data_IF_088109596948
#
_entry.id   IF_088109596948
#
_cell.length_a   1.000
_cell.length_b   1.000
_cell.length_c   1.000
_cell.angle_alpha   90.00
_cell.angle_beta   90.00
_cell.angle_gamma   90.00
#
_symmetry.space_group_name_H-M   'P 1'
#
loop_
_entity.id
_entity.type
_entity.pdbx_description
1 polymer ?
#
# COMPACT_ATOMS: atom_id res chain seq x y z
N UNK A 1 -25.98 58.31 64.67
CA UNK A 1 -23.95 58.06 63.87
C UNK A 1 -24.26 56.93 63.31
N UNK A 2 -23.98 56.82 61.88
CA UNK A 2 -24.05 55.70 61.10
C UNK A 2 -23.11 55.90 60.26
N UNK A 3 -22.28 54.86 60.93
CA UNK A 3 -20.64 54.54 60.12
C UNK A 3 -20.88 53.84 58.68
N UNK A 4 -21.00 54.54 57.52
CA UNK A 4 -21.27 53.74 56.10
C UNK A 4 -19.78 52.67 56.01
N UNK A 5 -19.49 52.05 56.17
CA UNK A 5 -18.36 51.52 55.23
C UNK A 5 -17.94 51.20 54.29
N UNK A 6 -17.50 51.89 53.02
CA UNK A 6 -17.12 51.44 51.29
C UNK A 6 -16.42 50.16 51.48
N UNK A 7 -16.47 49.60 50.86
CA UNK A 7 -16.16 47.90 50.40
C UNK A 7 -15.36 48.15 48.82
N UNK A 8 -14.39 48.15 48.50
CA UNK A 8 -13.09 48.40 47.62
C UNK A 8 -13.04 46.70 46.72
N UNK A 9 -13.83 47.03 45.66
CA UNK A 9 -13.92 45.78 44.79
C UNK A 9 -12.69 45.95 44.05
N UNK A 10 -11.50 45.07 44.58
CA UNK A 10 -10.18 44.75 43.64
C UNK A 10 -10.84 44.05 42.54
N UNK A 11 -10.85 44.57 41.32
CA UNK A 11 -11.44 43.77 39.98
C UNK A 11 -9.65 42.86 39.30
N UNK A 12 -9.45 42.10 39.86
CA UNK A 12 -8.05 41.86 38.84
C UNK A 12 -8.73 41.21 37.71
N UNK A 13 -7.66 41.87 36.52
CA UNK A 13 -7.83 41.44 34.96
C UNK A 13 -6.93 40.42 35.15
N UNK A 14 -7.01 39.45 34.70
CA UNK A 14 -6.15 38.58 34.34
C UNK A 14 -6.09 38.15 32.80
N UNK A 15 -5.49 39.00 32.52
CA UNK A 15 -5.29 39.40 31.00
C UNK A 15 -4.34 37.97 30.52
N UNK A 16 -5.39 37.10 30.08
CA UNK A 16 -5.11 35.50 29.12
C UNK A 16 -4.13 35.85 28.14
N UNK A 17 -3.40 36.54 27.43
CA UNK A 17 -2.45 36.19 26.27
C UNK A 17 -3.06 35.02 25.78
N UNK A 18 -3.97 35.42 24.66
CA UNK A 18 -4.73 34.68 23.77
C UNK A 18 -3.35 34.35 22.98
N UNK A 19 -2.51 33.10 22.59
CA UNK A 19 -1.82 32.83 21.64
C UNK A 19 -2.71 32.66 20.40
N UNK A 20 -2.40 33.06 19.36
CA UNK A 20 -3.31 32.91 18.54
C UNK A 20 -2.26 31.29 17.66
N UNK A 21 -3.26 30.43 17.02
CA UNK A 21 -2.77 29.09 16.78
C UNK A 21 -2.28 29.73 15.90
N UNK A 22 -0.29 29.47 15.23
CA UNK A 22 -0.04 29.58 13.76
C UNK A 22 -0.69 28.32 12.91
N UNK A 23 -1.61 29.29 12.32
CA UNK A 23 -2.17 28.47 11.12
C UNK A 23 -1.76 27.81 10.45
N UNK A 24 -0.14 27.99 10.39
CA UNK A 24 0.84 27.45 9.40
C UNK A 24 0.85 25.35 10.00
N UNK A 25 0.62 25.61 11.46
CA UNK A 25 0.96 23.86 11.98
C UNK A 25 -0.73 23.69 11.89
N UNK A 26 -1.55 24.01 11.98
CA UNK A 26 -2.86 23.41 11.63
C UNK A 26 -3.18 22.27 10.04
N UNK A 27 -2.51 23.56 9.17
CA UNK A 27 -2.22 22.46 7.73
C UNK A 27 -0.94 21.33 7.45
N UNK A 28 0.04 21.67 8.24
CA UNK A 28 0.60 20.22 8.49
C UNK A 28 0.40 19.02 9.05
N UNK A 29 -0.51 19.23 10.12
CA UNK A 29 -1.71 18.28 10.80
C UNK A 29 -2.42 17.72 9.98
N UNK A 30 -3.18 18.37 9.21
CA UNK A 30 -4.06 18.08 8.01
C UNK A 30 -3.52 16.83 6.63
N UNK A 31 -2.16 17.72 6.47
CA UNK A 31 -1.92 16.63 5.46
C UNK A 31 -1.05 15.42 5.72
N UNK A 32 -0.37 15.75 6.81
CA UNK A 32 0.29 14.13 7.25
C UNK A 32 -0.98 13.24 7.91
N UNK A 33 -1.58 13.86 8.37
CA UNK A 33 -3.79 12.99 8.91
C UNK A 33 -4.07 12.11 7.33
N UNK A 34 -4.09 12.90 6.34
CA UNK A 34 -4.22 12.52 4.95
C UNK A 34 -3.60 11.17 4.23
N UNK A 35 -1.90 11.56 4.58
CA UNK A 35 -0.98 10.71 4.43
C UNK A 35 -1.25 9.74 4.92
N UNK A 36 -1.53 9.57 6.27
CA UNK A 36 -1.50 8.30 6.80
C UNK A 36 -2.38 7.23 7.01
N UNK A 37 -4.33 8.25 6.41
CA UNK A 37 -5.86 7.23 6.01
C UNK A 37 -4.82 6.77 4.43
N UNK A 38 -4.49 7.94 3.56
CA UNK A 38 -4.13 7.02 2.18
C UNK A 38 -3.29 5.95 2.40
N UNK A 39 -1.81 5.73 2.88
CA UNK A 39 -1.40 4.65 3.62
C UNK A 39 -1.83 3.57 4.17
N UNK A 40 -3.31 3.90 4.34
CA UNK A 40 -4.05 2.90 5.26
C UNK A 40 -4.63 2.71 4.62
N UNK A 41 -5.70 2.97 3.25
CA UNK A 41 -6.28 2.68 2.39
C UNK A 41 -5.32 1.44 1.13
N UNK A 42 -4.09 2.35 0.80
CA UNK A 42 -3.15 1.47 -0.11
C UNK A 42 -2.89 0.12 0.55
N UNK A 43 -2.54 0.06 1.73
CA UNK A 43 -2.27 -1.30 2.41
C UNK A 43 -3.51 -2.56 2.47
N UNK A 44 -4.44 -1.74 2.62
CA UNK A 44 -5.34 -2.32 2.25
C UNK A 44 -6.09 -2.96 1.28
N UNK A 45 -5.85 -2.52 0.60
CA UNK A 45 -5.77 -2.86 -1.05
C UNK A 45 -5.35 -4.09 -0.98
N UNK A 46 -3.77 -4.14 -0.94
CA UNK A 46 -2.72 -5.39 -0.30
C UNK A 46 -3.28 -6.61 0.25
N UNK A 47 -4.09 -6.32 1.57
CA UNK A 47 -4.93 -6.93 1.97
C UNK A 47 -5.95 -7.77 1.57
N UNK A 48 -6.71 -7.24 0.65
CA UNK A 48 -8.23 -7.69 -0.74
C UNK A 48 -7.04 -8.96 -1.45
N UNK A 49 -6.23 -8.25 -2.39
CA UNK A 49 -4.86 -8.87 -3.14
C UNK A 49 -4.80 -10.37 -2.69
N UNK A 50 -4.02 -10.09 -1.28
CA UNK A 50 -3.86 -11.39 -0.69
C UNK A 50 -4.81 -12.54 -0.25
N UNK A 51 -5.93 -11.72 0.02
CA UNK A 51 -7.26 -12.43 0.14
C UNK A 51 -7.30 -13.22 -1.13
N UNK A 52 -7.54 -12.76 -1.92
CA UNK A 52 -7.93 -13.22 -3.41
C UNK A 52 -7.24 -13.97 -4.16
N UNK A 53 -6.11 -13.95 -3.91
CA UNK A 53 -4.98 -14.62 -4.03
C UNK A 53 -4.67 -16.05 -3.20
N UNK A 54 -4.90 -15.85 -2.69
CA UNK A 54 -5.17 -16.92 -1.28
C UNK A 54 -6.51 -18.03 -1.58
N UNK A 55 -7.44 -17.37 -2.74
CA UNK A 55 -8.97 -18.03 -2.43
C UNK A 55 -8.72 -18.54 -4.04
N UNK A 56 -7.86 -17.95 -5.05
CA UNK A 56 -7.56 -18.65 -6.07
C UNK A 56 -8.94 -17.44 -7.32
N UNK A 57 -9.51 -16.24 -6.64
CA UNK A 57 -10.11 -15.58 -7.14
C UNK A 57 -9.51 -14.53 -7.72
N UNK A 58 -9.47 -15.05 -9.36
CA UNK A 58 -8.50 -14.42 -10.23
C UNK A 58 -9.42 -13.17 -10.74
N UNK A 59 -10.76 -12.90 -10.49
CA UNK A 59 -11.35 -12.09 -11.27
C UNK A 59 -10.97 -10.57 -9.70
N UNK A 60 -11.19 -10.91 -8.59
CA UNK A 60 -11.05 -10.53 -7.34
C UNK A 60 -10.00 -9.55 -7.26
N UNK A 61 -8.91 -10.39 -7.82
CA UNK A 61 -7.30 -10.28 -7.76
C UNK A 61 -6.71 -9.03 -8.81
N UNK A 62 -7.43 -9.69 -10.01
CA UNK A 62 -7.30 -8.14 -11.21
C UNK A 62 -8.21 -6.83 -11.08
N UNK A 63 -9.17 -7.16 -10.20
CA UNK A 63 -9.92 -5.55 -9.65
C UNK A 63 -9.05 -4.39 -9.15
N UNK A 64 -7.85 -5.69 -8.89
CA UNK A 64 -6.98 -4.14 -8.16
C UNK A 64 -6.35 -3.33 -9.05
N UNK A 65 -6.44 -3.27 -10.01
CA UNK A 65 -5.53 -2.73 -11.51
C UNK A 65 -6.39 -1.93 -12.02
N UNK A 66 -6.05 -0.78 -12.36
CA UNK A 66 -7.08 0.52 -13.19
C UNK A 66 -7.13 -0.61 -14.60
N UNK A 67 -8.30 0.50 -15.18
CA UNK A 67 -8.71 -0.49 -16.83
C UNK A 67 -7.30 -0.69 -17.78
N UNK A 68 -6.52 0.07 -17.12
CA UNK A 68 -5.41 0.13 -17.95
C UNK A 68 -4.17 0.12 -17.59
N UNK A 69 -4.41 -0.19 -16.01
CA UNK A 69 -2.57 -0.67 -15.21
C UNK A 69 -2.41 -2.38 -16.00
N UNK A 70 -0.67 -2.25 -15.92
CA UNK A 70 0.17 -3.42 -16.22
C UNK A 70 0.60 -3.63 -14.92
N UNK A 71 1.07 -5.35 -15.53
CA UNK A 71 2.22 -5.93 -14.62
C UNK A 71 3.09 -6.94 -15.34
N UNK A 72 4.37 -7.07 -14.84
CA UNK A 72 5.33 -8.15 -14.90
C UNK A 72 5.33 -8.43 -14.15
N UNK A 73 5.62 -10.03 -14.46
CA UNK A 73 6.02 -11.24 -13.66
C UNK A 73 7.71 -11.19 -13.43
N UNK A 74 7.87 -12.24 -12.90
CA UNK A 74 9.83 -12.59 -13.04
C UNK A 74 10.17 -12.93 -13.86
N UNK A 75 9.65 -14.04 -14.65
CA UNK A 75 10.04 -14.47 -15.88
C UNK A 75 9.85 -13.54 -17.31
N UNK A 76 9.44 -12.28 -16.67
CA UNK A 76 9.73 -11.32 -18.25
C UNK A 76 7.65 -11.26 -18.79
N UNK A 77 6.87 -12.17 -18.36
CA UNK A 77 5.91 -11.80 -18.95
C UNK A 77 4.62 -10.57 -18.60
N UNK A 78 4.62 -10.15 -19.53
CA UNK A 78 3.80 -9.13 -19.36
C UNK A 78 2.43 -8.90 -19.62
N UNK A 79 1.98 -8.05 -19.21
CA UNK A 79 -0.13 -8.20 -19.22
C UNK A 79 -0.41 -6.47 -19.23
N UNK A 80 -1.08 -5.66 -20.12
CA UNK A 80 -1.33 -4.21 -20.15
C UNK A 80 -2.90 -4.54 -19.93
N UNK A 81 -3.82 -3.60 -19.44
CA UNK A 81 -4.94 -3.61 -19.15
C UNK A 81 -4.90 -4.89 -18.00
N UNK A 82 -6.62 -4.55 -17.00
CA UNK A 82 -6.84 -4.92 -15.89
C UNK A 82 -7.57 -6.48 -16.67
N UNK A 83 -7.74 -6.94 -17.77
CA UNK A 83 -8.67 -8.11 -18.91
C UNK A 83 -7.20 -8.91 -18.96
N UNK A 84 -6.08 -8.18 -19.52
CA UNK A 84 -4.99 -8.99 -19.63
C UNK A 84 -3.97 -9.40 -18.23
N UNK A 85 -4.18 -8.34 -17.09
CA UNK A 85 -3.48 -9.17 -15.85
C UNK A 85 -4.32 -10.23 -15.54
N UNK A 86 -5.69 -10.10 -15.36
CA UNK A 86 -6.57 -10.75 -15.05
C UNK A 86 -6.22 -12.52 -15.96
N UNK A 87 -6.48 -12.45 -17.34
CA UNK A 87 -5.96 -13.87 -18.35
C UNK A 87 -4.30 -14.13 -17.26
N UNK A 88 -3.64 -13.48 -17.32
CA UNK A 88 -2.12 -13.48 -17.20
C UNK A 88 -2.50 -14.58 -15.42
N UNK A 89 -3.42 -13.93 -14.49
CA UNK A 89 -3.31 -14.80 -13.17
C UNK A 89 -4.37 -15.94 -13.22
N UNK A 90 -5.28 -16.21 -14.41
CA UNK A 90 -6.53 -17.56 -14.73
C UNK A 90 -5.18 -18.61 -15.43
N UNK A 91 -4.48 -17.83 -16.09
CA UNK A 91 -3.21 -19.45 -16.56
C UNK A 91 -2.16 -19.88 -15.50
N UNK A 92 -2.00 -19.06 -14.76
CA UNK A 92 -1.08 -19.41 -13.54
C UNK A 92 -2.01 -20.01 -12.20
N UNK A 93 -3.06 -19.50 -12.10
CA UNK A 93 -3.93 -20.31 -10.94
C UNK A 93 -4.50 -21.84 -11.48
N UNK A 94 -4.57 -21.87 -13.07
CA UNK A 94 -4.89 -23.02 -13.32
C UNK A 94 -4.02 -24.33 -14.05
N UNK A 95 -2.65 -23.78 -13.38
CA UNK A 95 -1.19 -24.57 -13.73
C UNK A 95 -0.50 -24.74 -12.22
N UNK A 96 0.29 -23.68 -12.42
CA UNK A 96 1.61 -23.74 -11.26
C UNK A 96 0.88 -23.33 -10.51
N UNK A 97 -0.04 -22.35 -9.92
CA UNK A 97 -0.15 -21.97 -8.49
C UNK A 97 -1.98 -22.04 -8.35
N UNK A 98 -1.91 -23.54 -8.91
CA UNK A 98 -3.36 -24.46 -8.18
C UNK A 98 -3.90 -24.26 -6.70
N UNK A 99 -2.23 -24.73 -5.78
CA UNK A 99 -2.27 -24.35 -4.56
C UNK A 99 -1.74 -23.79 -4.15
N UNK A 100 -0.60 -22.39 -4.54
CA UNK A 100 -0.35 -21.61 -4.33
C UNK A 100 -0.71 -20.86 -3.07
N UNK A 101 -0.22 -20.28 -2.40
CA UNK A 101 -0.55 -19.48 -1.04
C UNK A 101 0.72 -18.37 -1.05
N UNK A 102 0.07 -16.86 -1.23
CA UNK A 102 1.31 -15.99 -1.33
C UNK A 102 1.26 -15.42 0.38
N UNK A 103 2.43 -14.78 0.52
CA UNK A 103 2.09 -13.86 2.17
C UNK A 103 3.08 -12.93 1.15
N UNK A 104 2.63 -11.78 1.83
CA UNK A 104 3.00 -10.43 1.12
C UNK A 104 3.26 -9.70 2.08
N UNK A 105 4.48 -8.77 2.71
CA UNK A 105 4.82 -7.80 3.66
C UNK A 105 4.81 -6.36 2.60
N UNK A 106 4.19 -5.28 2.90
CA UNK A 106 4.61 -4.07 2.11
C UNK A 106 5.56 -3.22 3.46
N UNK A 107 6.44 -3.41 2.93
CA UNK A 107 7.62 -2.65 3.85
C UNK A 107 7.39 -0.83 3.63
N UNK A 108 7.21 -0.37 2.55
CA UNK A 108 6.71 1.19 2.39
C UNK A 108 5.45 1.35 1.47
N UNK A 109 5.19 2.40 1.77
CA UNK A 109 4.09 3.22 0.88
C UNK A 109 4.63 4.57 1.26
N UNK A 110 5.01 4.99 0.10
CA UNK A 110 5.40 6.15 -0.20
C UNK A 110 4.73 7.26 -1.59
N UNK A 111 3.90 8.18 -0.23
CA UNK A 111 2.80 9.67 -1.03
C UNK A 111 3.93 10.32 -1.80
N UNK A 112 3.63 10.10 -3.35
CA UNK A 112 4.72 10.86 -4.00
C UNK A 112 3.52 12.16 -4.38
N UNK A 113 2.11 12.23 -4.46
CA UNK A 113 0.98 13.35 -4.41
C UNK A 113 0.13 12.47 -4.16
N UNK A 114 -1.10 13.86 -3.08
CA UNK A 114 -2.15 13.15 -2.15
C UNK A 114 -2.73 12.15 -3.29
N UNK A 115 -2.81 11.61 -4.78
CA UNK A 115 -3.36 10.31 -5.01
C UNK A 115 -2.37 9.43 -6.00
N UNK A 116 -1.05 10.04 -5.87
CA UNK A 116 0.29 8.91 -6.17
C UNK A 116 0.82 8.50 -5.17
N UNK A 117 0.85 6.64 -5.08
CA UNK A 117 1.79 6.06 -4.17
C UNK A 117 2.45 5.34 -4.86
N UNK A 118 3.92 5.21 -4.37
CA UNK A 118 4.59 4.06 -4.80
C UNK A 118 4.84 3.12 -3.45
N UNK A 119 4.55 1.80 -3.86
CA UNK A 119 4.43 0.73 -2.83
C UNK A 119 5.68 -0.18 -3.06
N UNK A 120 6.40 -0.23 -2.21
CA UNK A 120 7.84 -1.81 -2.06
C UNK A 120 7.18 -2.49 -1.18
N UNK A 121 7.04 -3.56 -1.56
CA UNK A 121 7.26 -4.77 -0.29
C UNK A 121 7.89 -6.26 -0.96
N UNK A 122 8.10 -7.43 -0.22
CA UNK A 122 7.80 -8.55 -0.26
C UNK A 122 7.35 -9.23 -0.05
N UNK A 123 7.13 -10.56 -1.35
CA UNK A 123 6.37 -11.73 -1.55
C UNK A 123 7.11 -13.05 -0.95
N UNK A 124 6.33 -14.01 -0.21
CA UNK A 124 6.49 -15.43 -0.51
C UNK A 124 5.17 -15.98 -0.89
N UNK A 125 5.90 -17.20 -2.26
CA UNK A 125 4.43 -18.23 -2.89
C UNK A 125 5.21 -19.50 -2.38
N UNK A 126 4.38 -20.06 -1.59
CA UNK A 126 4.04 -21.34 -1.27
C UNK A 126 3.56 -22.11 -1.77
N UNK A 127 3.22 -23.55 -2.23
CA UNK A 127 2.89 -24.67 -3.14
C UNK A 127 2.80 -24.40 -4.67
N UNK A 128 3.96 -23.56 -5.42
CA UNK A 128 3.73 -23.48 -6.16
C UNK A 128 4.36 -25.35 -7.10
N UNK A 129 3.81 -25.75 -8.08
CA UNK A 129 4.26 -26.83 -8.81
C UNK A 129 5.04 -26.43 -10.13
N UNK A 130 6.06 -27.16 -10.40
CA UNK A 130 6.54 -27.02 -12.16
C UNK A 130 5.48 -27.64 -12.79
N UNK A 131 5.82 -27.82 -14.22
CA UNK A 131 5.31 -28.23 -15.58
C UNK A 131 4.53 -29.82 -15.02
N UNK A 132 5.42 -30.58 -14.84
CA UNK A 132 5.49 -32.18 -14.42
C UNK A 132 4.59 -32.21 -12.87
N UNK A 133 3.92 -31.71 -12.30
CA UNK A 133 3.78 -31.42 -10.95
C UNK A 133 4.74 -31.50 -9.90
N UNK A 134 5.84 -31.53 -10.25
CA UNK A 134 6.62 -31.44 -8.95
C UNK A 134 6.89 -30.22 -8.13
N UNK A 135 7.05 -30.27 -6.62
CA UNK A 135 6.90 -29.01 -5.74
C UNK A 135 8.33 -28.36 -6.21
N UNK A 136 8.24 -26.69 -6.34
CA UNK A 136 8.95 -25.62 -6.59
C UNK A 136 9.38 -25.03 -5.22
N UNK A 137 10.20 -25.12 -4.83
CA UNK A 137 11.15 -23.83 -3.87
C UNK A 137 10.03 -23.01 -3.59
N UNK A 138 9.59 -22.61 -2.71
CA UNK A 138 9.34 -21.17 -2.12
C UNK A 138 10.16 -19.98 -2.79
N UNK A 139 9.10 -19.50 -3.72
CA UNK A 139 9.58 -18.39 -4.54
C UNK A 139 9.39 -17.29 -3.69
N UNK A 140 10.50 -16.46 -3.49
CA UNK A 140 10.47 -14.97 -2.37
C UNK A 140 11.19 -13.96 -3.55
N UNK A 141 10.64 -12.99 -3.59
CA UNK A 141 10.58 -11.49 -4.25
C UNK A 141 10.49 -10.31 -4.10
N UNK A 142 10.49 -9.35 -4.42
CA UNK A 142 10.14 -8.16 -3.99
C UNK A 142 9.08 -7.47 -5.58
N UNK A 143 8.22 -6.86 -4.70
CA UNK A 143 7.22 -6.15 -5.75
C UNK A 143 7.16 -4.50 -4.82
N UNK A 144 7.29 -3.74 -6.52
CA UNK A 144 7.40 -2.40 -6.83
C UNK A 144 6.07 -2.22 -7.64
N UNK A 145 4.99 -1.04 -6.64
CA UNK A 145 4.09 -0.51 -7.79
C UNK A 145 3.68 0.68 -7.47
N UNK A 146 3.24 1.51 -8.37
CA UNK A 146 2.39 2.66 -8.61
C UNK A 146 0.74 2.24 -8.19
N UNK A 147 0.31 3.17 -7.36
CA UNK A 147 -1.02 3.30 -7.15
C UNK A 147 -1.46 4.66 -7.50
N UNK A 148 -2.72 4.56 -8.17
CA UNK A 148 -3.61 5.77 -8.34
C UNK A 148 -4.78 6.28 -7.70
N UNK A 149 -5.15 6.85 -7.23
CA UNK A 149 -6.42 7.47 -6.50
C UNK A 149 -7.17 8.15 -7.67
N UNK A 150 -8.68 7.34 -8.12
CA UNK A 150 -9.34 8.16 -9.02
C UNK A 150 -10.65 7.06 -8.18
N UNK A 151 -12.07 8.28 -8.36
CA UNK A 151 -13.17 8.33 -7.80
C UNK A 151 -13.19 7.82 -6.67
N UNK A 152 -12.22 8.24 -5.43
CA UNK A 152 -11.79 7.76 -4.22
C UNK A 152 -11.14 6.55 -3.89
N UNK A 153 -11.02 5.76 -4.78
CA UNK A 153 -10.50 4.56 -4.80
C UNK A 153 -9.15 4.03 -5.38
N UNK A 154 -8.07 3.49 -4.69
CA UNK A 154 -6.93 3.13 -5.05
C UNK A 154 -6.41 1.73 -6.31
N UNK A 155 -6.32 2.07 -7.33
CA UNK A 155 -5.75 1.32 -8.30
C UNK A 155 -4.28 1.21 -8.50
N UNK A 156 -4.05 -0.24 -8.80
CA UNK A 156 -2.56 -0.40 -9.19
C UNK A 156 -2.39 0.38 -10.96
N UNK A 157 -1.83 1.18 -10.91
CA UNK A 157 -1.39 1.39 -12.52
C UNK A 157 -0.55 1.04 -12.89
N UNK A 158 0.72 0.48 -12.20
CA UNK A 158 1.97 -0.79 -12.87
C UNK A 158 2.03 -0.97 -11.45
N UNK A 159 2.61 -2.59 -12.05
CA UNK A 159 3.12 -3.17 -10.81
C UNK A 159 4.16 -3.98 -11.53
N UNK A 160 5.25 -4.78 -10.76
CA UNK A 160 6.82 -5.51 -11.46
C UNK A 160 6.92 -6.35 -10.22
N UNK A 161 7.24 -7.50 -10.13
CA UNK A 161 7.51 -8.86 -9.57
C UNK A 161 8.98 -9.54 -9.99
N UNK A 162 9.76 -9.15 -8.68
CA UNK A 162 11.09 -9.56 -9.55
C UNK A 162 11.48 -10.51 -8.15
N UNK A 163 12.13 -11.82 -9.43
CA UNK A 163 12.90 -12.50 -8.00
C UNK A 163 14.43 -12.50 -8.06
N UNK A 164 15.12 -12.00 -6.82
CA UNK A 164 16.73 -11.47 -6.79
C UNK A 164 17.46 -12.57 -7.34
N UNK A 165 18.28 -12.38 -8.32
CA UNK A 165 19.13 -13.56 -9.27
C UNK A 165 20.80 -13.43 -8.44
N UNK A 166 21.51 -14.55 -8.55
CA UNK A 166 23.03 -14.27 -8.02
C UNK A 166 23.68 -13.52 -9.21
N UNK A 167 24.43 -12.68 -8.99
CA UNK A 167 25.05 -11.78 -10.06
C UNK A 167 26.49 -12.58 -10.11
N UNK A 168 27.00 -13.32 -10.97
CA UNK A 168 28.55 -13.92 -11.17
C UNK A 168 29.48 -13.05 -10.46
N UNK A 169 29.07 -12.04 -10.97
CA UNK A 169 30.60 -10.86 -10.69
C UNK A 169 29.73 -10.41 -8.87
N UNK A 170 29.37 -10.50 -8.34
CA UNK A 170 29.17 -10.33 -7.27
C UNK A 170 29.34 -11.47 -6.02
N UNK A 171 30.21 -11.00 -4.76
CA UNK A 171 29.85 -12.18 -3.75
C UNK A 171 28.65 -11.99 -3.06
N UNK A 172 28.05 -13.26 -2.69
CA UNK A 172 26.71 -12.74 -1.88
C UNK A 172 27.12 -11.60 -0.71
N UNK A 173 26.22 -11.42 -0.38
CA UNK A 173 26.37 -10.30 1.05
C UNK A 173 26.44 -12.00 2.33
N UNK A 174 27.44 -11.43 3.16
CA UNK A 174 27.27 -12.71 3.98
C UNK A 174 26.35 -12.26 5.32
#
# INVERSE_FOLDING_TARGET
MRRSLLFATFAVLVGGSAHALDPSVGVGVDVRRRNLQAESEVRQRYVEFITAFNNHDTVAMAAMWSPQGDHYEPDGSFAEGREAVQKLFEAEHNTGFAQAKIALDIDSVWMITPSVALVNGFYAVDGVRGPEGDPIAIRKGHLTSVLVREDGQWWVAASRATIPVPLPWRKRPQ
#
